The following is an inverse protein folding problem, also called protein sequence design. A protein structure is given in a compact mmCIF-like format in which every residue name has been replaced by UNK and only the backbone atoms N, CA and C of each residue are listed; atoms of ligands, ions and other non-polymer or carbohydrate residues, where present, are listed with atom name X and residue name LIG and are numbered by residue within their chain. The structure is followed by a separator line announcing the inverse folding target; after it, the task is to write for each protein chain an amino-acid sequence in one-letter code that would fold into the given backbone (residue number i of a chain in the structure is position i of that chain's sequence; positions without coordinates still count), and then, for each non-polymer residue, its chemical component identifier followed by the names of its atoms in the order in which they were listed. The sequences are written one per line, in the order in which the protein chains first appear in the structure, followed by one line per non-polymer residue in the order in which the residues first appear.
data_IF_493994866658
#
_entry.id   IF_493994866658
#
_cell.length_a   1.000
_cell.length_b   1.000
_cell.length_c   1.000
_cell.angle_alpha   90.00
_cell.angle_beta   90.00
_cell.angle_gamma   90.00
#
_symmetry.space_group_name_H-M   'P 1'
#
loop_
_entity.id
_entity.type
_entity.pdbx_description
1 polymer ?
#
# COMPACT_ATOMS: atom_id res chain seq x y z
N UNK A 1 -8.94 -19.22 -5.62
CA UNK A 1 -7.82 -17.99 -6.44
C UNK A 1 -6.90 -18.64 -7.25
N UNK A 2 -6.22 -18.63 -8.80
CA UNK A 2 -5.65 -19.32 -8.93
C UNK A 2 -4.31 -18.65 -9.84
N UNK A 3 -3.14 -18.77 -8.68
CA UNK A 3 -1.55 -18.15 -9.31
C UNK A 3 -0.70 -18.82 -10.02
N UNK A 4 -0.25 -18.27 -10.78
CA UNK A 4 0.70 -18.99 -11.99
C UNK A 4 1.97 -18.26 -11.92
N UNK A 5 2.98 -19.22 -11.50
CA UNK A 5 4.31 -18.45 -11.12
C UNK A 5 5.33 -19.05 -12.39
N UNK A 6 5.73 -17.68 -12.83
CA UNK A 6 6.95 -17.77 -13.88
C UNK A 6 8.07 -18.75 -13.63
N UNK A 7 8.98 -19.11 -14.62
CA UNK A 7 9.97 -20.56 -14.15
C UNK A 7 10.65 -19.49 -13.51
N UNK A 8 11.33 -18.71 -13.68
CA UNK A 8 12.00 -17.56 -13.01
C UNK A 8 11.45 -17.89 -11.57
N UNK A 9 10.77 -16.88 -11.35
CA UNK A 9 9.96 -16.68 -9.70
C UNK A 9 9.52 -17.88 -9.11
N UNK A 10 9.34 -19.21 -9.81
CA UNK A 10 9.31 -20.62 -9.21
C UNK A 10 11.07 -20.78 -8.21
N UNK A 11 12.04 -20.40 -8.91
CA UNK A 11 13.31 -20.71 -8.61
C UNK A 11 13.79 -19.95 -7.77
N UNK A 12 13.49 -18.45 -7.95
CA UNK A 12 14.04 -17.47 -6.67
C UNK A 12 12.66 -17.31 -5.34
N UNK A 13 11.50 -17.94 -5.36
CA UNK A 13 10.58 -17.31 -4.24
C UNK A 13 11.25 -18.52 -3.22
N UNK A 14 11.49 -17.87 -2.05
CA UNK A 14 11.37 -18.27 -0.97
C UNK A 14 10.10 -18.48 -0.20
N UNK A 15 9.88 -19.42 0.97
CA UNK A 15 8.87 -19.73 1.72
C UNK A 15 7.88 -18.26 2.22
N UNK A 16 9.09 -17.55 2.82
CA UNK A 16 8.13 -16.20 3.61
C UNK A 16 7.74 -15.55 2.36
N UNK A 17 8.43 -15.29 1.21
CA UNK A 17 7.35 -14.68 -0.08
C UNK A 17 6.19 -15.26 -0.34
N UNK A 18 6.34 -16.67 -0.93
CA UNK A 18 5.27 -17.32 -0.84
C UNK A 18 3.84 -17.24 -0.18
N UNK A 19 4.03 -17.72 1.41
CA UNK A 19 3.56 -16.44 2.26
C UNK A 19 2.63 -15.28 2.03
N UNK A 20 3.71 -14.75 2.41
CA UNK A 20 2.83 -13.05 2.16
C UNK A 20 2.40 -13.05 0.78
N UNK A 21 2.39 -13.32 -0.34
CA UNK A 21 1.90 -13.50 -1.44
C UNK A 21 0.24 -13.87 -1.11
N UNK A 22 0.22 -14.77 -1.03
CA UNK A 22 -1.38 -15.92 -0.53
C UNK A 22 -1.80 -15.37 0.48
N UNK A 23 -1.15 -14.66 1.81
CA UNK A 23 -1.86 -13.87 2.57
C UNK A 23 -2.44 -12.32 2.09
N UNK A 24 -1.71 -11.55 1.06
CA UNK A 24 -1.92 -10.74 0.69
C UNK A 24 -3.20 -10.92 -0.53
N UNK A 25 -2.96 -11.63 -0.99
CA UNK A 25 -4.24 -11.94 -2.20
C UNK A 25 -5.86 -12.83 -1.58
N UNK A 26 -5.40 -13.39 -0.35
CA UNK A 26 -6.74 -13.61 0.59
C UNK A 26 -7.55 -12.16 1.38
N UNK A 27 -7.03 -10.95 1.26
CA UNK A 27 -7.31 -9.64 1.73
C UNK A 27 -7.75 -9.09 0.14
N UNK A 28 -7.35 -9.39 -0.64
CA UNK A 28 -8.34 -9.04 -2.10
C UNK A 28 -9.36 -9.92 -3.32
N UNK A 29 -10.83 -9.74 -2.45
CA UNK A 29 -11.57 -10.47 -3.18
C UNK A 29 -12.44 -10.04 -4.37
N UNK A 30 -12.08 -9.13 -5.02
CA UNK A 30 -12.24 -8.78 -6.38
C UNK A 30 -11.08 -9.43 -7.34
N UNK A 31 -10.42 -9.96 -6.67
CA UNK A 31 -9.30 -10.79 -7.65
C UNK A 31 -9.38 -12.23 -7.57
N UNK A 32 -10.42 -12.74 -6.60
CA UNK A 32 -10.98 -14.24 -6.34
C UNK A 32 -11.10 -15.36 -7.71
N UNK A 33 -11.95 -14.69 -8.71
CA UNK A 33 -12.04 -15.57 -9.60
C UNK A 33 -11.05 -15.06 -10.88
N UNK A 34 -9.68 -14.71 -10.39
CA UNK A 34 -8.98 -14.34 -11.32
C UNK A 34 -7.65 -14.71 -11.50
N UNK A 35 -7.05 -15.43 -12.52
CA UNK A 35 -5.84 -16.22 -12.50
C UNK A 35 -4.63 -15.21 -12.53
N UNK A 36 -3.48 -15.18 -11.89
CA UNK A 36 -3.01 -13.81 -11.69
C UNK A 36 -1.65 -14.41 -12.30
N UNK A 37 -0.75 -14.24 -12.80
CA UNK A 37 0.49 -14.61 -13.12
C UNK A 37 1.40 -13.63 -12.46
N UNK A 38 2.39 -14.14 -11.31
CA UNK A 38 3.18 -13.93 -10.53
C UNK A 38 5.09 -13.86 -10.97
N UNK A 39 5.66 -13.33 -11.30
CA UNK A 39 6.88 -12.89 -12.37
C UNK A 39 7.74 -12.53 -11.11
N UNK A 40 9.27 -12.59 -11.62
CA UNK A 40 10.16 -11.94 -10.93
C UNK A 40 10.48 -10.90 -11.42
N UNK A 41 11.53 -9.40 -11.09
CA UNK A 41 11.84 -8.35 -11.22
C UNK A 41 13.02 -7.93 -10.41
N UNK A 42 14.06 -7.73 -11.54
CA UNK A 42 15.41 -7.37 -10.42
C UNK A 42 15.30 -5.58 -10.12
N UNK A 43 14.38 -4.66 -11.09
CA UNK A 43 14.65 -3.32 -11.41
C UNK A 43 13.85 -2.45 -10.52
N UNK A 44 12.69 -3.06 -9.90
CA UNK A 44 11.82 -2.38 -9.26
C UNK A 44 11.17 -3.24 -8.53
N UNK A 45 10.92 -2.79 -7.62
CA UNK A 45 10.06 -3.56 -6.11
C UNK A 45 9.45 -4.21 -6.61
N UNK A 46 8.52 -3.75 -7.09
CA UNK A 46 7.23 -4.70 -8.20
C UNK A 46 6.51 -4.01 -8.89
N UNK A 47 5.76 -4.40 -9.95
CA UNK A 47 5.25 -3.73 -11.36
C UNK A 47 3.73 -5.00 -11.01
N UNK A 48 2.69 -3.99 -11.86
CA UNK A 48 1.45 -4.80 -12.58
C UNK A 48 1.38 -4.36 -13.63
N UNK A 49 0.81 -5.37 -14.54
CA UNK A 49 -0.08 -5.35 -15.62
C UNK A 49 -0.88 -5.79 -16.10
N UNK A 50 -2.08 -5.47 -16.73
CA UNK A 50 -3.11 -6.02 -16.84
C UNK A 50 -3.53 -5.92 -18.45
N UNK A 51 -3.69 -7.21 -18.97
CA UNK A 51 -3.48 -7.50 -20.80
C UNK A 51 -4.32 -7.65 -20.96
N UNK A 52 -5.46 -6.67 -22.22
CA UNK A 52 -6.63 -6.82 -22.31
C UNK A 52 -6.79 -7.43 -23.97
N UNK A 53 -7.37 -8.34 -24.34
CA UNK A 53 -7.40 -8.61 -25.62
C UNK A 53 -9.01 -8.50 -26.44
N UNK A 54 -9.37 -7.86 -27.15
CA UNK A 54 -10.54 -7.86 -28.02
C UNK A 54 -11.84 -7.07 -27.29
N UNK A 55 -11.23 -6.24 -26.05
CA UNK A 55 -11.99 -5.67 -25.19
C UNK A 55 -11.82 -6.28 -23.85
N UNK A 56 -11.43 -7.14 -23.42
CA UNK A 56 -11.77 -8.50 -22.03
C UNK A 56 -10.22 -8.54 -22.16
N UNK A 57 -10.26 -8.92 -20.51
CA UNK A 57 -8.97 -8.71 -19.40
C UNK A 57 -8.36 -10.38 -20.55
N UNK A 58 -6.97 -10.49 -20.96
CA UNK A 58 -6.49 -12.11 -21.26
C UNK A 58 -5.67 -12.21 -19.90
N UNK A 59 -5.02 -10.75 -19.56
CA UNK A 59 -3.61 -11.62 -18.52
C UNK A 59 -3.69 -10.58 -17.40
N UNK A 60 -3.50 -11.01 -15.89
CA UNK A 60 -3.42 -10.19 -14.55
C UNK A 60 -1.46 -10.93 -14.59
N UNK A 61 -0.39 -9.40 -14.58
CA UNK A 61 0.81 -9.95 -13.89
C UNK A 61 1.07 -8.63 -13.24
N UNK A 62 1.52 -9.61 -11.84
CA UNK A 62 2.52 -8.94 -11.30
C UNK A 62 4.10 -9.04 -10.89
N UNK A 63 4.89 -8.68 -11.00
CA UNK A 63 6.18 -8.67 -11.07
C UNK A 63 6.88 -8.56 -9.34
N UNK A 64 7.41 -8.62 -8.92
CA UNK A 64 8.19 -8.74 -7.67
C UNK A 64 9.55 -9.31 -7.59
N UNK A 65 10.13 -8.33 -6.53
CA UNK A 65 11.59 -7.88 -6.18
C UNK A 65 11.70 -9.00 -5.10
N UNK A 66 11.67 -10.17 -5.10
CA UNK A 66 11.43 -11.50 -3.55
C UNK A 66 12.22 -10.69 -2.72
N UNK A 67 13.61 -10.24 -2.93
CA UNK A 67 14.43 -9.92 -1.73
C UNK A 67 14.28 -8.27 -1.29
N UNK A 68 13.22 -8.66 0.16
CA UNK A 68 13.21 -7.44 0.43
C UNK A 68 11.88 -6.71 0.35
N UNK A 69 10.81 -7.66 -0.67
CA UNK A 69 9.23 -7.68 -0.74
C UNK A 69 8.66 -7.61 0.75
N UNK A 70 7.44 -6.59 0.99
CA UNK A 70 6.68 -6.27 2.11
C UNK A 70 5.11 -6.54 1.66
N UNK A 71 4.83 -6.79 2.36
CA UNK A 71 3.23 -6.41 1.83
C UNK A 71 2.41 -5.42 1.59
N UNK A 72 3.21 -4.24 1.78
CA UNK A 72 2.81 -2.93 1.21
C UNK A 72 3.16 -2.69 -0.37
N UNK A 73 4.06 -3.40 -0.68
CA UNK A 73 4.69 -3.71 -2.31
C UNK A 73 3.73 -4.44 -2.62
N UNK A 74 3.12 -5.88 -2.10
CA UNK A 74 2.43 -6.57 -2.56
C UNK A 74 1.02 -5.58 -3.15
N UNK A 75 0.41 -5.32 -1.77
CA UNK A 75 -0.76 -4.79 -1.99
C UNK A 75 -0.98 -3.92 -2.79
N UNK A 76 0.04 -2.89 -3.46
CA UNK A 76 -0.08 -1.66 -3.99
C UNK A 76 0.31 -2.34 -5.48
N UNK A 77 0.98 -3.48 -5.46
CA UNK A 77 0.62 -3.94 -7.35
C UNK A 77 -0.41 -4.78 -7.07
N UNK A 78 -1.20 -5.42 -6.22
CA UNK A 78 -2.66 -6.10 -6.35
C UNK A 78 -3.59 -4.75 -6.84
N UNK A 79 -3.44 -3.53 -5.86
CA UNK A 79 -4.68 -2.48 -6.09
C UNK A 79 -4.72 -2.29 -7.47
N UNK A 80 -3.36 -2.37 -8.44
CA UNK A 80 -3.35 -1.64 -9.76
C UNK A 80 -3.98 -2.76 -10.49
N UNK A 81 -3.76 -3.88 -10.14
CA UNK A 81 -4.43 -5.17 -11.02
C UNK A 81 -6.22 -4.71 -11.11
N UNK A 82 -6.76 -4.02 -9.49
CA UNK A 82 -8.04 -3.77 -9.49
C UNK A 82 -8.22 -2.75 -10.32
N UNK A 83 -7.43 -1.58 -10.25
CA UNK A 83 -7.85 -0.07 -11.30
C UNK A 83 -7.75 -0.64 -12.78
N UNK A 84 -7.21 -1.54 -13.31
CA UNK A 84 -7.58 -2.37 -14.61
C UNK A 84 -8.49 -3.31 -14.55
N UNK A 85 -9.10 -3.87 -14.03
CA UNK A 85 -10.76 -4.61 -13.55
C UNK A 85 -11.55 -3.03 -14.27
N UNK A 86 -11.24 -2.23 -13.31
CA UNK A 86 -12.27 -1.09 -13.79
C UNK A 86 -12.31 -0.80 -15.03
N UNK A 87 -10.71 -0.73 -15.62
CA UNK A 87 -11.06 -0.07 -17.05
C UNK A 87 -11.99 -0.70 -18.31
N UNK A 88 -11.72 -2.12 -17.96
CA UNK A 88 -12.39 -2.79 -18.46
C UNK A 88 -13.76 -2.69 -18.52
N UNK A 89 -14.44 -2.52 -17.51
CA UNK A 89 -16.07 -2.03 -17.14
C UNK A 89 -16.51 -1.37 -17.68
N UNK A 90 -17.03 -0.65 -18.21
CA UNK A 90 -18.02 1.00 -18.83
C UNK A 90 -18.55 2.25 -17.57
N UNK A 91 -18.46 1.53 -16.80
CA UNK A 91 -19.31 2.11 -15.25
C UNK A 91 -18.27 2.68 -14.35
N UNK A 92 -19.07 3.73 -14.41
CA UNK A 92 -18.34 4.65 -13.35
C UNK A 92 -18.95 4.54 -12.01
N UNK A 93 -18.82 3.63 -11.13
CA UNK A 93 -19.20 2.86 -10.33
C UNK A 93 -18.44 3.91 -9.25
N UNK A 94 -19.27 4.41 -7.97
CA UNK A 94 -18.74 5.37 -6.66
C UNK A 94 -17.32 4.44 -6.35
N UNK A 95 -17.68 3.07 -6.49
CA UNK A 95 -16.63 2.48 -5.70
C UNK A 95 -15.56 1.94 -6.04
N UNK A 96 -15.38 2.23 -7.26
CA UNK A 96 -13.85 2.35 -8.02
C UNK A 96 -12.69 2.45 -7.28
N UNK A 97 -11.39 2.12 -7.40
CA UNK A 97 -10.69 2.52 -7.42
C UNK A 97 -9.87 3.50 -8.60
N UNK A 98 -9.23 5.08 -8.15
CA UNK A 98 -9.04 5.66 -9.45
C UNK A 98 -7.90 5.22 -9.71
N UNK A 99 -7.36 5.97 -10.48
CA UNK A 99 -6.09 5.61 -11.16
C UNK A 99 -4.52 6.18 -10.73
N UNK A 100 -3.92 5.59 -10.66
CA UNK A 100 -2.25 6.34 -10.53
C UNK A 100 -2.14 5.45 -8.96
N UNK A 101 -0.87 6.10 -8.98
CA UNK A 101 0.03 5.64 -7.80
C UNK A 101 -0.14 5.96 -6.38
N UNK A 102 -0.16 7.57 -6.21
CA UNK A 102 -1.18 7.55 -4.92
C UNK A 102 -2.29 7.02 -4.49
N UNK A 103 -2.93 6.72 -5.64
CA UNK A 103 -4.49 6.02 -5.07
C UNK A 103 -4.11 4.65 -4.28
N UNK A 104 -2.91 4.05 -5.35
CA UNK A 104 -2.57 2.36 -5.41
C UNK A 104 -2.25 2.36 -3.52
N UNK A 105 -1.66 3.58 -3.00
CA UNK A 105 -0.56 3.72 -1.98
C UNK A 105 -1.66 3.91 -0.89
N UNK A 106 -2.92 4.74 -1.32
CA UNK A 106 -3.93 5.06 -0.17
C UNK A 106 -4.70 4.04 0.03
N UNK A 107 -5.40 3.28 -0.98
CA UNK A 107 -6.56 1.78 -1.07
C UNK A 107 -5.96 0.56 -0.39
N UNK A 108 -4.68 0.70 -0.64
CA UNK A 108 -3.57 -0.38 0.02
C UNK A 108 -3.50 -0.27 1.45
N UNK A 109 -3.07 0.88 1.95
CA UNK A 109 -3.11 1.10 3.49
C UNK A 109 -4.36 0.94 4.13
N UNK A 110 -5.42 1.49 3.33
CA UNK A 110 -6.92 1.62 4.05
C UNK A 110 -7.34 0.11 4.47
N UNK A 111 -6.96 -0.35 3.16
CA UNK A 111 -7.77 -1.72 3.01
C UNK A 111 -7.41 -3.18 4.49
N UNK A 112 -6.08 -2.85 5.10
CA UNK A 112 -5.62 -3.91 6.30
C UNK A 112 -4.37 -3.49 6.72
N UNK A 113 -4.61 -3.78 8.01
CA UNK A 113 -3.32 -2.91 8.57
C UNK A 113 -1.65 -4.02 8.49
N UNK A 114 -1.82 -4.97 7.87
CA UNK A 114 -0.57 -6.16 7.25
C UNK A 114 -0.13 -5.69 6.36
N UNK A 115 -0.82 -4.44 5.65
CA UNK A 115 -0.15 -3.79 4.39
C UNK A 115 0.39 -2.34 4.80
N UNK A 116 1.37 -1.94 6.15
CA UNK A 116 1.43 -1.06 7.37
C UNK A 116 2.83 -1.27 7.35
N UNK A 117 3.41 -2.04 6.54
CA UNK A 117 4.66 -2.77 6.88
C UNK A 117 5.34 -1.87 6.51
N UNK A 118 5.48 -1.69 5.67
CA UNK A 118 6.37 -0.33 4.84
C UNK A 118 5.47 0.82 4.21
N UNK A 119 6.31 2.17 4.58
CA UNK A 119 6.19 3.34 4.23
C UNK A 119 5.28 3.26 2.91
N UNK A 120 4.30 3.82 2.72
CA UNK A 120 4.40 4.28 1.12
C UNK A 120 5.01 4.69 0.43
N UNK A 121 5.10 4.94 -0.98
CA UNK A 121 6.67 5.39 -2.07
C UNK A 121 5.52 6.28 -2.44
N UNK A 122 4.45 6.70 -3.05
CA UNK A 122 3.96 7.82 -3.58
C UNK A 122 3.39 9.15 -3.12
N UNK A 123 2.83 8.52 -1.59
CA UNK A 123 2.54 9.46 -0.93
C UNK A 123 3.30 10.47 -0.19
N UNK A 124 3.00 11.65 -0.62
CA UNK A 124 3.80 12.56 0.09
C UNK A 124 3.44 12.45 1.74
N UNK A 125 5.28 12.41 2.36
CA UNK A 125 5.38 12.47 3.80
C UNK A 125 6.30 13.27 3.86
N UNK A 126 6.76 13.75 5.66
CA UNK A 126 7.99 13.77 6.00
C UNK A 126 9.16 12.97 6.15
N UNK A 127 10.10 13.11 5.31
CA UNK A 127 11.45 12.05 5.61
C UNK A 127 11.84 11.31 6.72
N UNK A 128 11.13 12.26 8.02
CA UNK A 128 11.33 11.28 9.75
C UNK A 128 10.26 10.41 9.77
N UNK A 129 8.99 10.81 9.31
CA UNK A 129 8.17 9.62 9.27
C UNK A 129 8.27 8.04 8.47
N UNK A 130 8.53 8.72 7.25
CA UNK A 130 9.22 7.01 7.20
C UNK A 130 10.48 6.75 7.53
N UNK A 131 11.52 7.11 8.20
CA UNK A 131 12.40 6.23 8.77
C UNK A 131 12.00 6.18 10.03
N UNK A 132 10.99 6.44 10.48
CA UNK A 132 10.29 5.69 11.69
C UNK A 132 8.65 5.79 11.58
N UNK A 133 8.67 4.81 10.43
CA UNK A 133 7.33 4.24 10.03
C UNK A 133 6.42 3.83 10.78
N UNK A 134 6.98 2.43 11.59
CA UNK A 134 6.20 1.61 12.42
C UNK A 134 5.33 2.78 13.56
N UNK A 135 6.05 4.20 13.89
CA UNK A 135 5.25 4.87 14.93
C UNK A 135 3.85 5.50 14.49
N UNK A 136 3.92 5.65 12.74
CA UNK A 136 2.98 6.27 12.38
C UNK A 136 1.82 5.64 11.67
N UNK A 137 2.64 4.10 11.29
CA UNK A 137 1.55 3.57 10.26
C UNK A 137 0.26 3.16 10.32
N UNK A 138 -0.26 3.34 11.45
CA UNK A 138 -1.74 2.40 11.91
C UNK A 138 -2.43 4.19 11.82
N UNK A 139 -1.68 5.33 12.26
CA UNK A 139 -2.33 6.33 12.16
C UNK A 139 -2.52 6.86 11.29
N UNK A 140 -1.62 6.80 9.91
CA UNK A 140 -1.62 7.55 8.29
C UNK A 140 -3.00 6.38 7.67
N UNK A 141 -2.79 4.68 8.21
CA UNK A 141 -3.86 3.98 7.65
C UNK A 141 -5.53 4.73 8.09
N UNK A 142 -5.68 4.86 9.27
CA UNK A 142 -7.01 5.92 9.93
C UNK A 142 -7.31 7.14 8.69
N UNK A 143 -6.17 7.98 8.41
CA UNK A 143 -5.90 9.00 7.32
C UNK A 143 -6.51 8.59 6.37
N UNK A 144 -6.12 7.13 5.78
CA UNK A 144 -5.78 7.17 4.44
C UNK A 144 -7.71 6.61 4.45
N UNK A 145 -7.76 5.58 5.59
CA UNK A 145 -9.26 5.83 5.26
C UNK A 145 -10.92 6.66 5.51
N UNK A 146 -10.09 7.65 6.13
CA UNK A 146 -11.03 9.01 6.19
C UNK A 146 -10.81 9.67 4.76
N UNK A 147 -9.44 9.49 3.76
CA UNK A 147 -9.46 10.00 2.84
C UNK A 147 -10.78 9.46 1.68
N UNK A 148 -10.30 8.36 1.77
CA UNK A 148 -11.61 7.67 0.93
C UNK A 148 -13.17 8.01 0.79
N UNK A 149 -13.41 8.02 2.21
CA UNK A 149 -14.65 8.57 3.00
C UNK A 149 -15.07 9.63 2.11
N UNK A 150 -13.76 11.26 2.44
CA UNK A 150 -14.09 12.06 1.97
C UNK A 150 -13.97 12.04 0.48
N UNK A 151 -13.21 11.53 -0.52
CA UNK A 151 -13.61 11.93 -2.10
C UNK A 151 -14.36 11.83 -2.62
N UNK A 152 -16.07 11.24 -1.58
CA UNK A 152 -17.18 11.52 -2.23
C UNK A 152 -17.97 12.97 -2.49
N UNK A 153 -17.31 13.86 -1.21
CA UNK A 153 -17.88 15.25 -1.39
C UNK A 153 -16.60 16.17 -1.64
N UNK A 154 -15.30 15.54 -1.70
CA UNK A 154 -14.39 16.53 -1.46
C UNK A 154 -13.01 16.12 -2.91
N UNK A 155 -13.02 16.67 -4.04
CA UNK A 155 -12.28 16.18 -4.91
C UNK A 155 -10.74 16.32 -5.00
N UNK A 156 -10.38 17.08 -4.04
CA UNK A 156 -8.87 17.18 -3.72
C UNK A 156 -8.54 16.21 -1.68
N UNK A 157 -9.32 15.12 -1.86
CA UNK A 157 -8.92 14.28 -0.84
C UNK A 157 -7.84 13.72 -0.68
N UNK A 158 -6.62 13.99 -1.87
CA UNK A 158 -5.34 13.43 -1.48
C UNK A 158 -4.53 14.41 -1.03
N UNK A 159 -4.56 15.58 -1.68
CA UNK A 159 -3.84 17.25 -1.44
C UNK A 159 -4.58 16.66 0.40
N UNK A 160 -5.61 17.01 1.02
CA UNK A 160 -5.73 16.89 2.44
C UNK A 160 -5.20 15.97 3.04
N UNK A 161 -5.37 14.79 2.79
CA UNK A 161 -4.77 13.67 3.72
C UNK A 161 -3.39 13.55 3.52
N UNK A 162 -2.28 14.33 2.79
CA UNK A 162 -0.91 14.78 2.71
C UNK A 162 -1.00 16.08 3.31
N UNK A 163 -2.09 16.66 3.69
CA UNK A 163 -1.63 17.72 4.27
C UNK A 163 -2.02 17.58 6.01
N UNK A 164 -2.81 16.70 6.38
CA UNK A 164 -3.23 16.38 7.86
C UNK A 164 -1.79 15.00 8.01
N UNK A 165 -1.00 14.33 7.15
CA UNK A 165 -0.17 13.54 7.58
C UNK A 165 1.31 14.83 8.08
N UNK A 166 1.38 15.81 7.31
CA UNK A 166 1.92 17.02 7.85
C UNK A 166 1.77 17.62 9.06
N UNK A 167 0.22 17.20 8.92
CA UNK A 167 0.06 18.45 10.86
C UNK A 167 0.51 17.17 11.97
N UNK A 168 0.34 15.66 11.59
CA UNK A 168 0.65 14.71 12.80
C UNK A 168 2.04 14.68 12.94
N UNK A 169 2.93 15.00 11.45
CA UNK A 169 4.55 14.96 11.76
C UNK A 169 4.65 16.52 12.28
N UNK A 170 4.50 17.05 12.66
CA UNK A 170 4.14 18.55 13.49
C UNK A 170 4.35 18.36 15.23
N UNK A 171 3.04 17.70 14.89
CA UNK A 171 2.27 17.82 16.65
C UNK A 171 3.18 16.35 17.66
N UNK A 172 3.92 15.70 16.75
CA UNK A 172 4.58 14.54 17.09
C UNK A 172 6.39 15.49 17.72
N UNK A 173 6.36 16.67 17.21
CA UNK A 173 7.77 16.88 17.58
C UNK A 173 7.15 17.75 18.98
N UNK A 174 6.31 18.65 18.93
CA UNK A 174 5.56 19.43 19.67
C UNK A 174 5.61 18.45 21.54
N UNK A 175 5.12 17.19 21.13
CA UNK A 175 5.21 16.23 22.24
C UNK A 175 6.69 16.01 22.74
N UNK A 176 7.49 16.03 21.56
CA UNK A 176 8.54 15.59 21.97
C UNK A 176 9.77 16.47 23.44
N UNK A 177 9.30 18.09 22.93
CA UNK A 177 9.67 19.33 23.25
C UNK A 177 9.33 19.79 24.55
N UNK A 178 7.92 18.64 24.66
CA UNK A 178 7.58 19.22 26.32
C UNK A 178 7.54 18.35 27.68
N UNK A 179 8.06 17.10 26.86
CA UNK A 179 8.50 15.95 28.25
C UNK A 179 9.83 16.54 29.17
N UNK A 180 9.47 16.55 30.45
CA UNK A 180 10.04 17.12 31.55
C UNK A 180 11.54 16.69 31.68
N UNK A 181 12.28 17.45 31.57
CA UNK A 181 13.65 17.89 31.95
C UNK A 181 13.71 16.75 33.35
N UNK A 182 14.57 15.63 33.41
CA UNK A 182 14.44 14.22 34.22
C UNK A 182 14.33 15.12 35.66
N UNK A 183 13.97 14.92 36.23
CA UNK A 183 14.10 14.94 38.31
C UNK A 183 15.30 15.07 38.70
N UNK A 184 16.27 15.44 38.33
CA UNK A 184 17.50 14.86 39.46
C UNK A 184 16.62 14.77 40.75
N UNK A 185 16.78 13.52 41.40
CA UNK A 185 16.99 13.51 43.05
C UNK A 185 17.91 13.85 43.30
N UNK A 186 18.09 14.90 44.37
CA UNK A 186 19.15 14.92 44.97
C UNK A 186 19.51 13.53 45.88
N UNK A 187 20.59 13.25 45.65
CA UNK A 187 21.47 12.37 46.79
C UNK A 187 21.14 12.81 48.00
N UNK A 188 20.99 12.43 48.76
CA UNK A 188 21.11 12.58 50.50
C UNK A 188 22.05 11.88 51.01
N UNK A 189 22.51 12.13 51.87
CA UNK A 189 24.13 11.35 52.22
C UNK A 189 23.53 11.26 53.81
#
# INVERSE_FOLDING_TARGET
MLIRLTPQMKQRLTRRAHEMIEHSLALFPELQDTLITVGYTRKHLGSATVIYRKGSIDRMIIRLKVRGVTYQTIGHELTHLIQGLAHGARSAAPDKIPSGEKQCDIWTLARDPLFCDDAPTYVKMPRRMRERWPDYALTVRELCIAAIQKRHTYRQYIRWLEEEIRKLSKQSRQAKSIAPAQLTLPFII
#
